data_IF_282310591005
#
_entry.id   IF_282310591005
#
_cell.length_a   1.000
_cell.length_b   1.000
_cell.length_c   1.000
_cell.angle_alpha   90.00
_cell.angle_beta   90.00
_cell.angle_gamma   90.00
#
_symmetry.space_group_name_H-M   'P 1'
#
loop_
_entity.id
_entity.type
_entity.pdbx_description
1 polymer ?
#
# COMPACT_ATOMS: atom_id res chain seq x y z
N UNK A 1 -30.12 -8.00 -5.34
CA UNK A 1 -28.89 -8.10 -4.74
C UNK A 1 -28.24 -7.13 -5.83
N UNK A 2 -27.66 -7.23 -6.67
CA UNK A 2 -27.17 -6.07 -7.43
C UNK A 2 -26.96 -4.66 -7.22
N UNK A 3 -28.28 -4.18 -7.09
CA UNK A 3 -28.39 -2.65 -6.75
C UNK A 3 -27.90 -2.38 -5.09
N UNK A 4 -28.10 -2.67 -4.33
CA UNK A 4 -27.78 -3.00 -2.65
C UNK A 4 -26.46 -3.29 -3.01
N UNK A 5 -25.40 -3.70 -3.80
CA UNK A 5 -23.87 -3.90 -4.25
C UNK A 5 -23.93 -2.72 -4.14
N UNK A 6 -24.25 -2.10 -5.57
CA UNK A 6 -23.42 -1.07 -6.32
C UNK A 6 -23.72 0.49 -5.24
N UNK A 7 -24.62 0.64 -4.39
CA UNK A 7 -25.15 1.83 -3.37
C UNK A 7 -23.92 1.28 -2.51
N UNK A 8 -23.76 0.46 -2.18
CA UNK A 8 -23.09 0.04 -0.92
C UNK A 8 -21.68 0.28 -1.48
N UNK A 9 -21.21 0.17 -2.37
CA UNK A 9 -20.09 0.45 -2.98
C UNK A 9 -19.40 1.75 -3.26
N UNK A 10 -20.52 2.42 -3.61
CA UNK A 10 -20.95 3.95 -4.22
C UNK A 10 -19.35 5.04 -3.92
N UNK A 11 -19.84 5.34 -2.02
CA UNK A 11 -19.28 5.76 -1.45
C UNK A 11 -17.46 5.54 -1.47
N UNK A 12 -17.41 4.21 -1.54
CA UNK A 12 -16.20 3.62 -1.46
C UNK A 12 -15.20 3.51 -2.46
N UNK A 13 -13.58 4.10 -1.84
CA UNK A 13 -12.51 4.21 -2.70
C UNK A 13 -12.61 3.08 -4.24
N UNK A 14 -11.88 3.25 -5.04
CA UNK A 14 -11.90 2.41 -6.72
C UNK A 14 -11.33 0.94 -6.53
N UNK A 15 -10.35 0.80 -5.17
CA UNK A 15 -9.49 -0.16 -4.64
C UNK A 15 -10.34 -1.25 -3.94
N UNK A 16 -10.82 -0.23 -2.77
CA UNK A 16 -12.28 -1.14 -1.98
C UNK A 16 -13.23 -1.95 -2.80
N UNK A 17 -13.65 -1.09 -3.65
CA UNK A 17 -14.87 -1.36 -4.63
C UNK A 17 -14.50 -2.71 -5.61
N UNK A 18 -13.35 -2.64 -6.10
CA UNK A 18 -12.83 -4.37 -6.88
C UNK A 18 -12.73 -5.16 -5.70
N UNK A 19 -12.30 -4.56 -4.66
CA UNK A 19 -12.12 -6.16 -3.27
C UNK A 19 -13.43 -6.94 -2.60
N UNK A 20 -14.24 -5.75 -2.92
CA UNK A 20 -15.72 -6.01 -2.26
C UNK A 20 -16.68 -6.68 -2.84
N UNK A 21 -16.30 -6.18 -4.49
CA UNK A 21 -17.09 -6.82 -5.32
C UNK A 21 -16.47 -8.30 -6.16
N UNK A 22 -15.29 -8.40 -5.76
CA UNK A 22 -15.33 -9.90 -6.13
C UNK A 22 -15.20 -10.35 -4.83
N UNK A 23 -15.56 -9.97 -3.05
CA UNK A 23 -15.21 -10.90 -2.27
C UNK A 23 -17.10 -10.97 -2.36
N UNK A 24 -17.84 -10.11 -2.26
CA UNK A 24 -19.56 -10.14 -2.46
C UNK A 24 -20.20 -11.47 -3.62
N UNK A 25 -19.24 -11.40 -4.77
CA UNK A 25 -19.62 -11.97 -6.23
C UNK A 25 -19.23 -13.31 -5.60
N UNK A 26 -18.06 -13.92 -5.07
CA UNK A 26 -17.68 -15.18 -4.85
C UNK A 26 -18.79 -15.79 -3.52
N UNK A 27 -19.21 -14.71 -2.75
CA UNK A 27 -20.49 -14.78 -1.63
C UNK A 27 -21.97 -15.57 -1.95
N UNK A 28 -22.09 -15.04 -3.46
CA UNK A 28 -23.35 -15.03 -4.42
C UNK A 28 -23.26 -16.19 -5.16
N UNK A 29 -21.86 -16.64 -5.88
CA UNK A 29 -21.26 -17.95 -6.51
C UNK A 29 -21.64 -19.22 -5.70
N UNK A 30 -21.17 -18.79 -4.14
CA UNK A 30 -21.93 -20.01 -3.15
C UNK A 30 -23.23 -19.78 -2.76
N UNK A 31 -23.65 -19.34 -2.65
CA UNK A 31 -24.90 -19.03 -2.19
C UNK A 31 -26.37 -19.98 -3.79
N UNK A 32 -26.42 -19.34 -4.90
CA UNK A 32 -26.26 -20.18 -6.35
C UNK A 32 -25.81 -21.44 -5.87
N UNK A 33 -24.79 -22.15 -5.84
CA UNK A 33 -24.38 -23.56 -5.54
C UNK A 33 -24.96 -24.49 -4.43
N UNK A 34 -25.65 -23.51 -3.70
CA UNK A 34 -25.84 -23.66 -1.78
C UNK A 34 -27.36 -24.03 -2.24
N UNK A 35 -28.33 -23.81 -3.61
CA UNK A 35 -29.64 -23.39 -3.37
C UNK A 35 -30.03 -22.40 -3.12
N UNK A 36 -29.68 -21.52 -1.96
CA UNK A 36 -29.82 -20.52 -1.07
C UNK A 36 -30.76 -19.11 -2.14
N UNK A 37 -31.97 -18.69 -1.91
CA UNK A 37 -32.07 -17.81 -2.90
C UNK A 37 -31.12 -16.51 -2.80
N UNK A 38 -31.15 -15.65 -3.62
CA UNK A 38 -30.19 -14.59 -3.20
C UNK A 38 -30.86 -13.12 -2.80
N UNK A 39 -32.39 -13.06 -1.82
CA UNK A 39 -33.05 -12.73 -1.84
C UNK A 39 -32.15 -12.27 -0.09
N UNK A 40 -31.83 -10.79 0.30
CA UNK A 40 -31.18 -10.46 1.18
C UNK A 40 -31.87 -10.90 2.53
N UNK A 41 -33.55 -10.64 2.57
CA UNK A 41 -34.24 -11.04 3.43
C UNK A 41 -34.15 -12.69 3.98
N UNK A 42 -33.73 -13.48 2.96
CA UNK A 42 -33.76 -14.84 3.13
C UNK A 42 -32.46 -15.46 3.93
N UNK A 43 -31.00 -14.51 3.56
CA UNK A 43 -29.91 -14.93 4.19
C UNK A 43 -30.02 -14.80 5.52
N UNK A 44 -29.31 -16.37 6.06
CA UNK A 44 -29.52 -16.60 7.58
C UNK A 44 -27.96 -16.60 8.21
N UNK A 45 -27.56 -16.25 9.54
CA UNK A 45 -26.71 -15.91 9.69
C UNK A 45 -25.72 -17.51 9.83
N UNK A 46 -26.52 -18.81 9.81
CA UNK A 46 -26.21 -19.89 9.71
C UNK A 46 -25.49 -20.19 7.91
N UNK A 47 -26.44 -19.31 7.11
CA UNK A 47 -25.68 -19.74 5.63
C UNK A 47 -24.12 -18.80 5.89
N UNK A 48 -24.06 -18.18 6.53
CA UNK A 48 -23.23 -16.97 5.94
C UNK A 48 -21.68 -17.85 6.66
N UNK A 49 -22.17 -18.78 8.39
CA UNK A 49 -20.99 -18.85 9.16
C UNK A 49 -20.88 -20.59 7.64
N UNK A 50 -21.59 -21.37 7.45
CA UNK A 50 -21.43 -22.03 6.18
C UNK A 50 -20.65 -22.34 5.49
N UNK A 51 -20.70 -20.75 4.79
CA UNK A 51 -20.21 -20.36 3.90
C UNK A 51 -18.60 -19.88 3.98
N UNK A 52 -18.21 -18.91 5.03
CA UNK A 52 -16.94 -19.23 5.69
C UNK A 52 -16.32 -20.67 6.65
N UNK A 53 -17.19 -21.58 6.74
CA UNK A 53 -16.68 -23.11 6.86
C UNK A 53 -15.99 -23.33 5.15
N UNK A 54 -16.49 -23.32 4.50
CA UNK A 54 -15.68 -23.48 2.82
C UNK A 54 -14.36 -23.30 2.90
N UNK A 55 -13.72 -22.26 3.84
CA UNK A 55 -12.51 -21.64 3.45
C UNK A 55 -11.52 -22.04 4.46
N UNK A 56 -10.30 -22.31 4.35
CA UNK A 56 -9.32 -22.57 5.24
C UNK A 56 -8.91 -20.63 6.04
N UNK A 57 -8.60 -20.78 7.02
CA UNK A 57 -8.24 -19.17 7.96
C UNK A 57 -7.04 -18.73 6.88
N UNK A 58 -7.52 -17.99 6.68
CA UNK A 58 -6.69 -17.40 5.95
C UNK A 58 -6.71 -15.56 5.70
N UNK A 59 -5.55 -14.66 5.35
CA UNK A 59 -5.91 -13.05 5.42
C UNK A 59 -6.88 -13.18 4.10
N UNK A 60 -7.38 -14.18 3.07
CA UNK A 60 -8.65 -13.39 2.08
C UNK A 60 -9.93 -14.22 2.91
N UNK A 61 -10.23 -14.95 3.76
CA UNK A 61 -11.33 -15.43 4.31
C UNK A 61 -11.60 -13.94 5.45
N UNK A 62 -10.60 -13.74 6.09
CA UNK A 62 -10.54 -12.54 7.30
C UNK A 62 -11.14 -11.50 6.12
N UNK A 63 -10.76 -11.22 5.09
CA UNK A 63 -11.14 -9.99 4.52
C UNK A 63 -12.61 -9.89 3.79
N UNK A 64 -12.77 -11.30 3.58
CA UNK A 64 -14.33 -11.53 3.24
C UNK A 64 -15.49 -11.48 4.67
N UNK A 65 -15.17 -11.58 5.24
CA UNK A 65 -15.52 -11.47 6.48
C UNK A 65 -16.17 -9.86 7.02
N UNK A 66 -15.04 -9.31 6.80
CA UNK A 66 -14.94 -7.61 6.73
C UNK A 66 -15.78 -7.27 5.77
N UNK A 67 -15.48 -7.61 4.07
CA UNK A 67 -16.51 -6.83 3.44
C UNK A 67 -18.29 -7.68 3.80
N UNK A 68 -18.23 -8.70 4.26
CA UNK A 68 -19.61 -9.24 4.81
C UNK A 68 -20.10 -8.56 5.60
N UNK A 69 -19.76 -8.13 6.96
CA UNK A 69 -19.87 -7.36 7.87
C UNK A 69 -20.17 -6.06 7.84
N UNK A 70 -19.60 -5.41 7.03
CA UNK A 70 -19.81 -4.49 6.40
C UNK A 70 -21.13 -3.76 5.32
N UNK A 71 -21.40 -4.81 4.72
CA UNK A 71 -22.52 -5.43 4.09
C UNK A 71 -24.01 -4.92 4.34
N UNK A 72 -24.04 -6.22 5.05
CA UNK A 72 -24.80 -6.40 6.29
C UNK A 72 -25.58 -5.46 7.13
N UNK A 73 -24.10 -4.87 7.74
CA UNK A 73 -24.45 -3.48 8.53
C UNK A 73 -24.41 -2.20 7.72
N UNK A 74 -24.47 -2.05 6.08
CA UNK A 74 -25.26 -1.44 5.46
C UNK A 74 -26.48 -1.19 5.19
N UNK A 75 -27.58 -2.42 4.81
CA UNK A 75 -28.37 -3.03 4.84
C UNK A 75 -29.13 -2.93 5.70
N UNK A 76 -28.78 -2.77 6.83
CA UNK A 76 -29.42 -2.85 7.81
C UNK A 76 -29.21 -1.54 8.85
N UNK A 77 -28.56 -0.31 8.44
CA UNK A 77 -28.45 0.61 8.01
C UNK A 77 -29.59 2.06 7.65
N UNK A 78 -29.57 0.99 6.06
CA UNK A 78 -30.57 1.50 5.18
C UNK A 78 -32.04 1.13 5.49
N UNK A 79 -32.30 0.12 6.19
CA UNK A 79 -33.72 -0.64 6.72
C UNK A 79 -33.95 -1.43 5.41
N UNK A 80 -33.39 -1.82 4.79
CA UNK A 80 -33.61 -3.13 4.00
C UNK A 80 -33.22 -4.26 4.69
N UNK A 81 -33.13 -4.44 5.95
CA UNK A 81 -33.03 -5.75 6.66
C UNK A 81 -33.58 -4.99 8.05
N UNK A 82 -34.18 -5.50 8.65
CA UNK A 82 -34.98 -5.23 10.13
C UNK A 82 -33.29 -5.46 11.14
N UNK A 83 -32.71 -6.68 10.99
CA UNK A 83 -31.64 -6.64 11.81
C UNK A 83 -30.20 -7.08 11.33
N UNK A 84 -29.05 -6.69 11.71
CA UNK A 84 -27.58 -6.79 11.32
C UNK A 84 -27.34 -8.28 11.59
N UNK A 85 -27.82 -9.10 10.93
CA UNK A 85 -27.69 -10.31 11.08
C UNK A 85 -25.68 -11.28 11.55
N UNK A 86 -25.08 -10.17 10.70
CA UNK A 86 -23.89 -10.48 11.55
C UNK A 86 -22.69 -8.95 12.55
N UNK A 87 -23.79 -8.58 13.12
CA UNK A 87 -23.32 -7.93 14.12
C UNK A 87 -22.19 -8.52 15.06
N UNK A 88 -22.73 -9.80 15.88
CA UNK A 88 -21.60 -10.18 16.81
C UNK A 88 -20.73 -11.18 16.01
N UNK A 89 -20.58 -11.37 14.92
CA UNK A 89 -19.69 -12.08 14.22
C UNK A 89 -18.04 -11.71 14.19
N UNK A 90 -17.53 -12.43 15.20
CA UNK A 90 -16.27 -11.71 15.58
C UNK A 90 -15.16 -12.35 13.90
N UNK A 91 -14.40 -10.90 13.76
CA UNK A 91 -13.59 -10.90 12.59
C UNK A 91 -12.06 -11.36 13.53
N UNK A 92 -11.79 -12.51 13.25
CA UNK A 92 -10.21 -13.13 13.47
C UNK A 92 -9.37 -11.65 13.45
N UNK A 93 -8.45 -12.07 14.37
CA UNK A 93 -7.58 -11.11 14.41
C UNK A 93 -6.61 -11.24 13.16
N UNK A 94 -6.12 -10.39 13.04
CA UNK A 94 -4.97 -10.06 11.49
C UNK A 94 -4.21 -11.48 11.97
N UNK A 95 -3.71 -12.67 10.94
CA UNK A 95 -2.81 -13.43 11.22
C UNK A 95 -1.27 -12.29 11.54
N UNK A 96 -0.21 -12.96 12.46
CA UNK A 96 0.51 -12.43 12.20
C UNK A 96 1.26 -12.36 11.02
N UNK A 97 1.86 -11.55 10.08
CA UNK A 97 2.38 -11.88 9.08
C UNK A 97 3.77 -12.67 9.27
N UNK A 98 3.32 -13.72 8.27
CA UNK A 98 4.78 -14.86 8.20
C UNK A 98 6.15 -13.66 8.28
N UNK A 99 7.28 -13.98 9.16
CA UNK A 99 7.91 -13.39 9.42
C UNK A 99 9.12 -13.24 8.36
N UNK A 100 8.48 -11.40 7.37
CA UNK A 100 8.94 -11.23 6.50
C UNK A 100 10.33 -11.63 6.29
N UNK A 101 10.88 -12.23 5.20
CA UNK A 101 12.20 -12.32 5.14
C UNK A 101 12.81 -10.93 5.42
N UNK A 102 13.73 -11.03 6.96
CA UNK A 102 14.72 -9.56 6.80
C UNK A 102 15.46 -9.61 5.64
N UNK A 103 15.75 -8.96 4.60
CA UNK A 103 16.52 -8.05 3.37
C UNK A 103 17.40 -7.94 4.26
N UNK A 104 18.78 -7.89 3.79
CA UNK A 104 19.83 -8.23 4.35
C UNK A 104 20.72 -6.97 3.60
N UNK A 105 21.15 -6.08 3.85
CA UNK A 105 21.48 -4.28 3.14
C UNK A 105 22.63 -4.81 2.26
N UNK A 106 23.35 -5.96 2.39
CA UNK A 106 23.86 -6.46 0.92
C UNK A 106 23.27 -6.48 -0.11
N UNK A 107 21.82 -7.67 -0.22
CA UNK A 107 20.97 -7.95 -0.95
C UNK A 107 20.57 -6.57 -1.62
N UNK A 108 19.94 -5.78 -0.70
CA UNK A 108 19.48 -4.19 -1.33
C UNK A 108 20.27 -3.76 -2.82
N UNK A 109 21.95 -3.87 -1.60
CA UNK A 109 22.48 -2.68 -3.08
C UNK A 109 22.99 -3.94 -4.01
N UNK A 110 23.34 -5.16 -3.93
CA UNK A 110 23.27 -6.22 -5.11
C UNK A 110 22.62 -5.68 -6.30
N UNK A 111 21.17 -5.61 -5.81
CA UNK A 111 19.67 -5.48 -6.58
C UNK A 111 20.01 -3.99 -7.17
N UNK A 112 20.31 -2.58 -6.08
CA UNK A 112 20.46 -1.55 -6.87
C UNK A 112 21.70 -1.79 -8.04
N UNK A 113 22.75 -2.25 -7.82
CA UNK A 113 23.65 -2.44 -8.89
C UNK A 113 23.29 -2.82 -10.22
N UNK A 114 22.79 -4.27 -10.45
CA UNK A 114 22.07 -4.84 -11.21
C UNK A 114 20.65 -3.99 -11.84
N UNK A 115 20.11 -2.74 -11.43
CA UNK A 115 19.54 -2.24 -11.50
C UNK A 115 19.63 -0.97 -12.65
N UNK A 116 18.94 -0.40 -13.72
CA UNK A 116 19.11 0.38 -14.53
C UNK A 116 17.97 1.31 -14.90
N UNK A 117 18.06 2.22 -15.29
CA UNK A 117 17.22 3.42 -15.76
C UNK A 117 16.06 3.48 -14.94
N UNK A 118 14.67 3.94 -15.36
CA UNK A 118 13.33 3.71 -14.25
C UNK A 118 13.33 2.74 -13.44
N UNK A 119 14.19 1.83 -13.66
CA UNK A 119 14.04 0.11 -12.30
C UNK A 119 15.28 0.74 -11.19
N UNK A 120 15.86 0.90 -11.66
CA UNK A 120 16.90 1.79 -10.80
C UNK A 120 16.66 3.09 -10.20
N UNK A 121 15.98 3.78 -10.50
CA UNK A 121 14.68 4.81 -10.01
C UNK A 121 13.85 4.88 -8.69
N UNK A 122 12.95 3.81 -9.28
CA UNK A 122 11.78 2.62 -8.71
C UNK A 122 12.88 2.45 -7.30
N UNK A 123 13.59 1.70 -7.08
CA UNK A 123 14.24 1.28 -6.03
C UNK A 123 14.50 2.09 -5.52
N UNK A 124 15.22 3.44 -5.82
CA UNK A 124 16.01 4.37 -5.34
C UNK A 124 14.53 5.27 -4.35
N UNK A 125 13.28 5.71 -5.14
CA UNK A 125 12.22 5.98 -4.28
C UNK A 125 11.91 5.02 -3.16
N UNK A 126 11.61 4.04 -3.62
CA UNK A 126 11.02 3.02 -2.64
C UNK A 126 11.97 2.79 -1.77
N UNK A 127 13.60 2.55 -1.37
CA UNK A 127 14.44 2.13 -0.55
C UNK A 127 14.83 3.05 0.55
N UNK A 128 15.41 4.40 -0.36
CA UNK A 128 16.31 5.57 -0.13
C UNK A 128 15.04 6.74 0.82
N UNK A 129 13.49 6.80 0.24
CA UNK A 129 12.44 7.65 0.65
C UNK A 129 11.70 6.79 1.08
N UNK A 130 11.35 5.57 0.93
CA UNK A 130 10.26 4.56 1.70
C UNK A 130 8.95 4.79 1.02
N UNK A 131 8.92 5.77 -0.09
CA UNK A 131 7.81 5.31 -0.73
C UNK A 131 6.75 4.18 -0.70
N UNK A 132 5.09 4.13 -1.08
CA UNK A 132 4.39 3.04 -1.34
C UNK A 132 5.06 3.37 -3.28
N UNK A 133 4.69 1.87 -3.47
CA UNK A 133 4.74 1.69 -5.15
C UNK A 133 4.15 2.51 -5.93
N UNK A 134 2.97 3.05 -5.36
CA UNK A 134 1.68 3.28 -5.99
C UNK A 134 2.18 5.11 -5.83
N UNK A 135 2.84 5.63 -4.48
CA UNK A 135 2.98 6.99 -4.60
C UNK A 135 4.37 7.01 -5.66
N UNK A 136 5.28 6.32 -5.65
CA UNK A 136 6.11 6.73 -6.33
C UNK A 136 6.23 6.77 -8.23
N UNK A 137 5.22 5.62 -8.38
CA UNK A 137 4.56 5.45 -9.68
C UNK A 137 3.63 6.96 -10.28
N UNK A 138 3.24 7.94 -9.53
CA UNK A 138 2.08 8.66 -10.13
C UNK A 138 3.37 9.81 -9.54
N UNK A 139 4.34 9.91 -9.36
CA UNK A 139 5.31 11.42 -8.77
C UNK A 139 5.59 12.11 -10.58
N UNK A 140 5.16 13.26 -10.53
CA UNK A 140 5.33 14.10 -11.43
C UNK A 140 7.09 14.88 -10.99
N UNK A 141 6.59 15.61 -12.26
CA UNK A 141 8.54 16.13 -11.90
C UNK A 141 8.39 17.23 -11.01
N UNK A 142 7.17 18.59 -11.20
CA UNK A 142 6.55 19.08 -10.08
C UNK A 142 6.52 19.12 -8.69
N UNK A 143 6.16 17.66 -8.47
CA UNK A 143 6.41 17.04 -7.06
C UNK A 143 7.83 17.12 -6.20
N UNK A 144 8.80 17.35 -7.00
CA UNK A 144 9.93 17.45 -6.70
C UNK A 144 10.55 19.02 -6.53
N UNK A 145 10.70 19.42 -5.43
CA UNK A 145 11.87 20.82 -5.09
C UNK A 145 13.20 20.80 -4.89
N UNK A 146 13.83 21.70 -5.33
CA UNK A 146 15.21 21.66 -5.74
C UNK A 146 15.16 23.15 -4.58
N UNK A 147 16.10 22.79 -3.24
CA UNK A 147 16.34 24.51 -2.63
C UNK A 147 17.64 23.70 -1.89
N UNK A 148 18.03 23.89 -0.60
CA UNK A 148 18.99 23.32 -0.01
C UNK A 148 19.18 21.93 0.21
N UNK A 149 18.09 21.50 -0.05
CA UNK A 149 17.95 19.95 0.01
C UNK A 149 16.51 19.55 -1.42
N UNK A 150 17.11 18.42 -2.01
CA UNK A 150 16.00 18.27 -2.67
C UNK A 150 14.70 17.37 -1.40
N UNK A 151 13.07 17.75 -2.12
CA UNK A 151 12.41 17.25 -1.11
C UNK A 151 11.44 16.78 -1.75
N UNK A 152 11.02 15.53 -1.74
CA UNK A 152 9.60 14.94 -3.17
C UNK A 152 8.64 15.13 -2.01
N UNK A 153 7.27 15.81 -2.38
CA UNK A 153 5.69 15.74 -2.15
C UNK A 153 5.02 14.72 -2.87
N UNK A 154 4.39 14.05 -1.70
CA UNK A 154 3.86 12.83 -1.87
C UNK A 154 2.70 13.04 -1.61
N UNK A 155 1.75 12.58 -2.43
CA UNK A 155 0.30 12.50 -1.85
C UNK A 155 -0.27 10.56 -1.38
N UNK A 156 0.08 11.29 -0.06
CA UNK A 156 -0.97 10.06 0.75
C UNK A 156 -2.38 9.58 0.80
N UNK A 157 -1.82 8.02 1.50
CA UNK A 157 -4.23 8.53 1.81
C UNK A 157 -4.87 8.70 2.69
N UNK A 158 -5.99 9.39 1.85
CA UNK A 158 -6.82 10.24 1.99
C UNK A 158 -6.64 11.64 1.80
N UNK A 159 -5.79 12.20 0.72
CA UNK A 159 -5.85 13.06 -0.03
C UNK A 159 -4.70 14.26 0.79
N UNK A 160 -4.08 13.42 2.03
CA UNK A 160 -3.02 13.83 2.80
C UNK A 160 -1.71 14.18 1.67
N UNK A 161 -1.13 15.50 1.70
CA UNK A 161 0.01 15.47 1.04
C UNK A 161 1.48 15.25 2.50
N UNK A 162 2.41 15.09 2.23
CA UNK A 162 3.94 14.90 2.86
C UNK A 162 5.33 14.86 2.04
N UNK A 163 5.84 15.76 2.84
CA UNK A 163 6.97 16.07 1.74
C UNK A 163 8.10 15.32 2.97
N UNK A 164 8.87 14.66 1.99
CA UNK A 164 9.66 13.54 2.31
C UNK A 164 11.47 14.27 1.60
N UNK A 165 12.34 14.40 2.77
CA UNK A 165 13.45 15.11 1.93
C UNK A 165 14.51 13.91 1.96
N UNK A 166 15.35 14.34 0.80
CA UNK A 166 15.69 12.95 0.13
C UNK A 166 17.51 13.30 0.41
N UNK A 167 18.68 12.34 1.05
CA UNK A 167 19.62 12.31 0.81
C UNK A 167 20.31 12.72 0.09
N UNK A 168 21.78 13.23 -0.27
CA UNK A 168 22.49 13.64 -1.09
C UNK A 168 22.82 13.03 -2.47
N UNK A 169 23.12 11.65 -2.55
CA UNK A 169 23.31 10.75 -3.19
C UNK A 169 22.16 10.43 -4.04
N UNK A 170 21.25 10.40 -3.19
CA UNK A 170 19.46 10.18 -3.81
C UNK A 170 19.41 11.14 -4.65
N UNK A 171 19.97 12.38 -4.50
CA UNK A 171 19.35 13.70 -4.88
C UNK A 171 20.08 13.90 -6.28
N UNK A 172 21.08 13.48 -6.15
CA UNK A 172 21.97 13.75 -7.41
C UNK A 172 21.51 12.37 -8.32
N UNK A 173 21.41 11.11 -8.28
CA UNK A 173 20.32 10.69 -8.86
C UNK A 173 19.41 10.89 -9.56
N UNK A 174 18.11 11.53 -8.99
CA UNK A 174 16.53 11.70 -9.20
C UNK A 174 17.41 12.48 -10.08
N UNK A 175 17.73 14.27 -9.89
CA UNK A 175 18.17 14.86 -10.72
C UNK A 175 18.82 14.87 -12.26
N UNK A 176 19.70 13.79 -12.11
CA UNK A 176 20.35 13.22 -13.52
C UNK A 176 19.35 12.60 -13.98
N UNK A 177 17.59 11.94 -13.71
CA UNK A 177 16.60 11.13 -14.34
C UNK A 177 15.31 12.00 -14.58
N UNK A 178 15.58 13.69 -14.00
CA UNK A 178 14.83 14.11 -14.51
C UNK A 178 14.62 15.14 -15.38
N UNK A 179 15.90 15.74 -15.24
CA UNK A 179 16.18 17.37 -15.06
C UNK A 179 15.60 17.57 -16.94
N UNK A 180 15.65 16.31 -17.51
CA UNK A 180 15.00 16.19 -19.36
C UNK A 180 13.50 16.32 -19.48
N UNK A 181 12.81 16.19 -18.12
CA UNK A 181 11.19 16.27 -17.85
C UNK A 181 10.89 17.44 -18.01
N UNK A 182 9.08 17.76 -18.43
CA UNK A 182 8.26 19.05 -18.21
C UNK A 182 8.07 18.87 -16.82
N UNK A 183 7.40 19.67 -16.62
CA UNK A 183 6.89 20.02 -14.56
C UNK A 183 5.64 19.10 -14.59
N UNK A 184 4.80 18.84 -15.35
CA UNK A 184 3.63 17.70 -15.53
C UNK A 184 3.95 16.51 -16.14
N UNK A 185 5.24 15.82 -16.39
CA UNK A 185 5.46 15.11 -16.46
C UNK A 185 5.89 13.62 -15.44
N UNK A 186 5.22 12.37 -16.02
CA UNK A 186 5.59 11.43 -14.83
C UNK A 186 7.17 11.30 -15.13
N UNK A 187 7.38 10.92 -13.26
CA UNK A 187 8.92 10.15 -13.55
C UNK A 187 8.64 8.70 -14.18
N UNK A 188 7.64 8.32 -14.07
CA UNK A 188 7.47 6.90 -14.82
C UNK A 188 5.87 6.93 -15.47
N UNK A 189 6.73 7.94 -16.94
CA UNK A 189 5.42 7.66 -17.90
C UNK A 189 5.11 6.45 -18.62
N UNK A 190 4.21 6.66 -19.39
CA UNK A 190 3.77 5.52 -19.97
C UNK A 190 2.56 5.83 -20.82
N UNK A 191 2.14 5.87 -21.98
CA UNK A 191 1.71 6.52 -22.72
C UNK A 191 1.20 7.88 -21.99
N UNK A 192 -0.41 8.11 -21.84
CA UNK A 192 -0.77 9.19 -21.58
C UNK A 192 -0.56 9.52 -19.81
N UNK A 193 -0.41 8.40 -19.02
CA UNK A 193 -0.52 8.40 -17.82
C UNK A 193 1.08 7.74 -17.20
N UNK A 194 1.00 7.02 -16.14
CA UNK A 194 1.87 6.58 -15.45
C UNK A 194 2.33 4.58 -15.91
N UNK A 195 3.17 4.25 -15.30
CA UNK A 195 3.60 2.62 -15.14
C UNK A 195 2.15 2.06 -14.37
N UNK A 196 1.63 0.74 -14.16
CA UNK A 196 1.13 0.34 -13.06
C UNK A 196 2.25 -0.41 -12.45
N UNK A 197 1.49 -0.81 -10.88
CA UNK A 197 1.98 -1.71 -10.18
C UNK A 197 2.55 -2.99 -10.70
N UNK A 198 1.80 -3.30 -11.29
CA UNK A 198 2.15 -4.51 -12.15
C UNK A 198 3.18 -4.56 -12.67
N UNK A 199 3.73 -3.82 -13.34
CA UNK A 199 4.96 -3.07 -14.12
C UNK A 199 5.89 -3.01 -13.18
N UNK A 200 5.80 -2.19 -12.28
CA UNK A 200 7.07 -2.36 -11.38
C UNK A 200 7.14 -4.00 -10.79
N UNK A 201 6.19 -4.31 -9.89
CA UNK A 201 6.17 -5.70 -9.59
C UNK A 201 7.52 -6.90 -10.95
N UNK A 202 6.18 -6.70 -12.23
CA UNK A 202 7.20 -7.54 -13.33
C UNK A 202 8.87 -7.44 -12.89
N UNK A 203 9.47 -6.00 -13.30
CA UNK A 203 10.39 -5.46 -13.35
C UNK A 203 11.63 -5.84 -12.25
N UNK A 204 11.15 -5.66 -10.55
CA UNK A 204 11.61 -6.42 -9.85
C UNK A 204 11.64 -7.34 -9.62
N UNK A 205 10.90 -8.53 -10.03
CA UNK A 205 10.79 -9.94 -10.15
C UNK A 205 11.81 -10.24 -11.53
N UNK A 206 12.29 -9.84 -12.45
CA UNK A 206 13.00 -10.07 -13.31
C UNK A 206 14.63 -9.38 -12.99
N UNK A 207 15.16 -8.82 -11.32
CA UNK A 207 15.85 -8.60 -10.84
C UNK A 207 16.41 -10.20 -10.10
N UNK A 208 15.36 -10.25 -9.47
CA UNK A 208 15.10 -11.19 -8.24
C UNK A 208 13.73 -11.71 -7.80
N UNK A 209 13.53 -13.19 -8.29
CA UNK A 209 12.03 -13.39 -8.01
C UNK A 209 11.46 -13.30 -6.97
N UNK A 210 12.18 -13.39 -5.69
CA UNK A 210 11.59 -13.23 -4.34
C UNK A 210 11.41 -11.99 -3.89
N UNK A 211 11.59 -10.83 -4.51
CA UNK A 211 11.66 -9.43 -4.12
C UNK A 211 10.01 -8.62 -4.84
N UNK A 212 9.52 -7.98 -4.00
CA UNK A 212 8.49 -6.90 -4.51
C UNK A 212 8.76 -5.55 -4.02
N UNK A 213 7.82 -4.50 -4.46
CA UNK A 213 7.85 -3.35 -3.73
C UNK A 213 7.83 -3.27 -2.40
N UNK A 214 7.28 -3.87 -1.79
CA UNK A 214 7.02 -3.53 0.03
C UNK A 214 7.97 -4.03 0.36
N UNK A 215 9.19 -4.81 -0.17
CA UNK A 215 10.09 -5.38 0.64
C UNK A 215 11.58 -4.37 0.61
N UNK A 216 11.43 -3.06 -0.32
CA UNK A 216 12.37 -2.14 -0.37
C UNK A 216 12.13 -1.10 0.89
N UNK A 217 10.96 -0.83 1.19
CA UNK A 217 10.12 -0.29 2.26
C UNK A 217 9.82 -0.57 3.71
N UNK A 218 10.17 -1.85 3.56
CA UNK A 218 10.27 -2.84 4.48
C UNK A 218 12.24 -2.51 5.24
N UNK A 219 12.69 -2.60 3.96
CA UNK A 219 13.86 -2.48 3.92
C UNK A 219 14.60 -1.16 4.56
N UNK A 220 13.84 -0.20 4.08
CA UNK A 220 14.15 1.51 4.71
C UNK A 220 13.50 1.26 6.34
N UNK A 221 12.81 1.06 6.53
CA UNK A 221 12.40 0.65 7.87
C UNK A 221 13.44 0.46 8.80
N UNK A 222 12.76 -1.09 8.61
CA UNK A 222 13.98 -1.75 9.58
C UNK A 222 15.79 -1.28 9.58
N UNK A 223 16.27 -1.21 8.41
CA UNK A 223 17.47 -0.85 8.45
C UNK A 223 17.82 0.88 8.89
N UNK A 224 16.79 1.74 8.61
CA UNK A 224 17.04 3.11 9.15
C UNK A 224 17.58 3.64 10.60
N UNK A 225 16.13 2.59 10.90
CA UNK A 225 15.93 2.48 12.48
C UNK A 225 17.32 1.86 13.06
N UNK A 226 17.90 0.43 12.58
CA UNK A 226 19.00 -0.14 13.22
C UNK A 226 20.19 0.87 13.07
N UNK A 227 20.51 1.91 12.12
CA UNK A 227 21.70 2.90 11.83
C UNK A 227 20.96 4.31 12.81
N UNK A 228 20.17 3.51 13.63
CA UNK A 228 19.81 5.07 14.80
C UNK A 228 19.29 5.66 14.24
N UNK A 229 18.38 5.58 12.87
CA UNK A 229 17.27 6.62 12.90
C UNK A 229 15.96 6.58 14.04
N UNK A 230 15.72 7.89 14.52
CA UNK A 230 14.54 7.57 15.27
C UNK A 230 12.98 6.99 14.59
N UNK A 231 12.21 6.36 15.75
CA UNK A 231 11.27 5.56 15.04
C UNK A 231 10.06 6.27 14.48
N UNK A 232 10.02 7.69 14.97
CA UNK A 232 8.93 8.15 15.07
C UNK A 232 9.14 9.08 13.95
N UNK A 233 10.67 9.39 13.10
CA UNK A 233 11.34 10.08 12.04
C UNK A 233 11.11 9.13 10.95
N UNK A 234 10.96 7.80 11.19
CA UNK A 234 10.95 6.57 9.97
C UNK A 234 9.46 6.68 9.95
N UNK A 235 8.98 6.76 10.84
CA UNK A 235 7.11 6.50 11.02
C UNK A 235 6.99 7.73 10.05
N UNK A 236 7.11 8.73 10.34
CA UNK A 236 6.49 9.31 9.59
C UNK A 236 6.50 10.17 7.99
N UNK A 237 7.94 10.10 7.96
CA UNK A 237 8.56 9.60 6.41
C UNK A 237 8.14 8.94 5.86
N UNK A 238 7.32 7.70 6.24
CA UNK A 238 6.48 6.89 5.55
C UNK A 238 5.63 6.83 5.47
N UNK A 239 4.81 8.22 6.17
CA UNK A 239 3.41 8.34 6.27
C UNK A 239 2.02 7.31 6.85
N UNK A 240 2.71 6.67 7.75
CA UNK A 240 2.08 6.16 9.29
C UNK A 240 1.08 6.53 9.28
N UNK A 241 -0.40 6.79 9.48
CA UNK A 241 -1.62 7.21 10.14
C UNK A 241 -1.39 7.34 11.82
N UNK A 242 -1.09 6.04 12.16
CA UNK A 242 -1.39 6.06 13.66
C UNK A 242 -0.35 6.82 14.57
N UNK A 243 0.18 7.59 14.81
CA UNK A 243 1.39 8.00 15.67
C UNK A 243 1.44 9.83 15.64
N UNK A 244 -0.23 10.05 16.07
CA UNK A 244 0.03 11.42 15.99
C UNK A 244 0.36 12.43 16.69
N UNK A 245 0.60 11.35 17.98
CA UNK A 245 1.40 11.81 19.21
C UNK A 245 3.61 12.37 18.14
N UNK A 246 3.63 11.69 17.70
CA UNK A 246 5.26 11.72 16.42
C UNK A 246 5.48 12.82 15.78
N UNK A 247 4.57 13.31 15.37
CA UNK A 247 4.12 14.96 14.21
C UNK A 247 4.99 15.62 15.26
N UNK A 248 5.35 15.72 16.58
CA UNK A 248 5.69 16.83 16.99
C UNK A 248 7.39 17.47 16.77
N UNK A 249 7.81 15.88 16.86
CA UNK A 249 9.72 15.85 16.96
C UNK A 249 10.39 16.04 15.46
N UNK A 250 9.69 15.50 14.48
CA UNK A 250 9.86 15.19 13.34
C UNK A 250 10.29 16.57 12.13
N UNK A 251 10.00 17.66 12.70
CA UNK A 251 10.27 18.83 12.01
C UNK A 251 11.80 19.01 12.78
N UNK A 252 12.29 18.38 13.39
CA UNK A 252 13.57 18.66 13.92
C UNK A 252 14.81 17.96 13.64
N UNK A 253 14.41 16.85 12.69
CA UNK A 253 15.38 15.96 11.97
C UNK A 253 16.14 16.45 11.26
N UNK A 254 17.05 17.11 11.48
CA UNK A 254 18.13 17.47 10.51
C UNK A 254 18.62 17.02 9.86
N UNK A 255 18.57 15.40 9.59
CA UNK A 255 18.87 14.31 8.56
C UNK A 255 18.12 13.29 8.02
N UNK A 256 17.92 13.32 7.40
CA UNK A 256 16.32 12.38 6.28
C UNK A 256 16.90 11.28 6.71
N UNK A 257 15.89 10.09 7.23
CA UNK A 257 15.91 8.91 6.91
C UNK A 257 16.65 8.40 6.54
N UNK A 258 16.82 8.25 4.84
CA UNK A 258 17.30 7.98 3.70
C UNK A 258 18.55 7.88 3.62
N UNK A 259 18.70 9.01 4.44
CA UNK A 259 20.78 9.33 4.34
C UNK A 259 21.89 8.48 5.18
N UNK A 260 20.92 7.88 6.54
CA UNK A 260 21.69 6.60 7.45
C UNK A 260 21.58 6.00 6.00
N UNK A 261 21.24 5.70 5.25
CA UNK A 261 21.28 4.17 4.14
C UNK A 261 22.35 4.61 3.42
N UNK A 262 22.60 6.05 2.91
CA UNK A 262 23.39 6.87 1.92
C UNK A 262 25.18 6.20 2.60
N UNK A 263 25.32 6.15 3.96
CA UNK A 263 26.22 6.45 4.66
C UNK A 263 26.49 5.05 4.95
N UNK A 264 26.06 3.90 4.03
CA UNK A 264 26.30 2.78 3.81
C UNK A 264 27.47 2.42 3.34
N UNK A 265 28.80 1.35 3.47
CA UNK A 265 30.13 1.12 3.19
C UNK A 265 29.77 0.36 1.62
N UNK A 266 28.59 0.11 1.36
CA UNK A 266 27.49 -0.56 0.23
C UNK A 266 27.70 0.65 -1.12
N UNK A 267 27.65 2.08 -0.93
CA UNK A 267 26.77 3.01 -1.67
C UNK A 267 28.26 3.21 -2.41
#
# INVERSE_FOLDING_TARGET
MDDYIEEFLFPKSKLTQIHYTSDLKHFRKWLKQSNIPEVITHIRFLDVQRYLKTMPESPARRRKIITLKSFFHYLHLYDYITKDILKCLKVPPATKCRVERKMEEKEVYRILQKAEGKVKLLIHLLFFLGLRVSEALQLKKKDITFGERLSVSVLGKGNKRRDVRVGTITSRYIWKQIKDLEEDDYLFAHRNSHHSRWWAQRRLKKLNPKISPHWFRHAYCTLSIQKGCDVGTVSIAMGHTSLATTRRYCHSAEIPPGEYLEKSSYV
#
